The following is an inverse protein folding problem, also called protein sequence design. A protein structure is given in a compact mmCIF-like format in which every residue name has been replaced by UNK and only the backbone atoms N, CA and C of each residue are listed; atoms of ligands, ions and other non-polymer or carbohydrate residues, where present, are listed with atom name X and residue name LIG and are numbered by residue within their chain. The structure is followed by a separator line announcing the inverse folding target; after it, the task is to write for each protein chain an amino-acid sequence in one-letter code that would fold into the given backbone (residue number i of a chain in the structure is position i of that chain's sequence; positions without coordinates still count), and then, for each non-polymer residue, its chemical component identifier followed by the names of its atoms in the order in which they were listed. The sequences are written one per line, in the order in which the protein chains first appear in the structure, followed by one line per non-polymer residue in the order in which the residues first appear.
data_IF_017544827749
#
_entry.id   IF_017544827749
#
_cell.length_a   1.000
_cell.length_b   1.000
_cell.length_c   1.000
_cell.angle_alpha   90.00
_cell.angle_beta   90.00
_cell.angle_gamma   90.00
#
_symmetry.space_group_name_H-M   'P 1'
#
loop_
_entity.id
_entity.type
_entity.pdbx_description
1 polymer ?
#
# COMPACT_ATOMS: atom_id res chain seq x y z
N UNK A 1 -12.71 2.22 10.81
CA UNK A 1 -11.79 1.71 9.64
C UNK A 1 -11.12 0.38 10.30
N UNK A 2 -9.74 0.47 10.75
CA UNK A 2 -9.89 -1.47 11.19
C UNK A 2 -10.53 -2.09 10.95
N UNK A 3 -11.51 -2.57 11.63
CA UNK A 3 -12.55 -3.29 11.33
C UNK A 3 -13.42 -3.05 9.60
N UNK A 4 -13.49 -1.87 9.34
CA UNK A 4 -13.23 -2.10 7.68
C UNK A 4 -12.17 -2.94 6.98
N UNK A 5 -11.26 -2.85 7.30
CA UNK A 5 -9.93 -3.26 6.71
C UNK A 5 -9.86 -4.76 7.22
N UNK A 6 -10.30 -5.36 8.17
CA UNK A 6 -10.28 -6.54 8.53
C UNK A 6 -11.76 -7.32 7.40
N UNK A 7 -12.90 -6.72 7.82
CA UNK A 7 -13.79 -7.36 6.98
C UNK A 7 -13.40 -7.51 5.50
N UNK A 8 -12.42 -7.12 4.92
CA UNK A 8 -12.32 -6.93 3.37
C UNK A 8 -10.94 -7.87 3.55
N UNK A 9 -10.93 -8.37 4.46
CA UNK A 9 -9.12 -9.17 3.99
C UNK A 9 -8.28 -8.56 3.82
N UNK A 10 -8.09 -7.17 4.27
CA UNK A 10 -7.00 -6.05 3.47
C UNK A 10 -5.59 -6.25 4.49
N UNK A 11 -4.64 -6.52 3.91
CA UNK A 11 -3.35 -6.69 4.46
C UNK A 11 -2.63 -5.18 4.93
N UNK A 12 -2.59 -5.03 5.87
CA UNK A 12 -1.86 -3.82 6.76
C UNK A 12 -0.78 -4.12 7.30
N UNK A 13 0.12 -3.21 6.91
CA UNK A 13 1.69 -3.39 7.40
C UNK A 13 1.83 -2.47 7.82
N UNK A 14 2.63 -2.36 9.16
CA UNK A 14 2.89 -1.34 10.52
C UNK A 14 4.31 -1.57 10.72
N UNK A 15 4.90 -0.80 9.03
CA UNK A 15 6.59 -0.90 9.58
C UNK A 15 7.09 0.80 9.64
N UNK A 16 7.55 0.68 10.56
CA UNK A 16 8.32 2.18 11.10
C UNK A 16 9.45 2.57 9.78
N UNK A 17 9.30 3.77 9.50
CA UNK A 17 10.03 4.67 8.56
C UNK A 17 11.94 4.74 9.41
N UNK A 18 12.68 4.49 8.22
CA UNK A 18 14.05 4.28 8.47
C UNK A 18 14.66 5.79 8.14
N UNK A 19 15.34 6.41 8.29
CA UNK A 19 16.13 7.80 7.67
C UNK A 19 17.55 7.84 7.89
N UNK A 20 18.51 7.86 7.46
CA UNK A 20 19.76 7.66 6.85
C UNK A 20 20.04 9.30 7.38
N UNK A 21 21.09 9.39 8.47
CA UNK A 21 21.24 10.89 9.02
C UNK A 21 22.84 10.89 9.22
N UNK A 22 23.46 11.69 8.83
CA UNK A 22 25.03 12.48 9.30
C UNK A 22 24.89 12.13 10.95
N UNK A 23 26.25 11.69 11.27
CA UNK A 23 26.22 12.14 13.06
C UNK A 23 26.81 12.77 13.01
N UNK A 24 26.09 13.73 14.08
CA UNK A 24 26.95 15.25 14.25
C UNK A 24 27.87 15.05 15.13
N UNK A 25 28.48 14.01 15.46
CA UNK A 25 29.75 13.82 16.43
C UNK A 25 31.11 14.89 16.27
N UNK A 26 31.15 15.88 17.36
CA UNK A 26 31.96 16.49 17.38
C UNK A 26 33.34 16.13 18.37
N UNK A 27 33.33 14.74 18.12
CA UNK A 27 34.68 14.16 18.82
C UNK A 27 35.81 13.44 17.88
N UNK A 28 34.98 13.11 16.81
CA UNK A 28 35.59 12.07 15.68
C UNK A 28 36.60 13.59 15.01
N UNK A 29 37.52 12.40 14.33
CA UNK A 29 38.43 13.53 13.51
C UNK A 29 38.14 13.87 12.01
N UNK A 30 38.44 15.07 11.37
CA UNK A 30 37.90 15.92 10.32
C UNK A 30 37.93 15.22 9.42
N UNK A 31 37.98 13.68 9.28
CA UNK A 31 37.67 12.96 8.12
C UNK A 31 36.99 11.41 7.48
N UNK A 32 35.84 11.38 8.37
CA UNK A 32 35.01 10.57 8.19
C UNK A 32 34.01 10.73 8.42
N UNK A 33 32.83 10.80 7.18
CA UNK A 33 31.46 10.65 7.51
C UNK A 33 30.80 9.83 8.05
N UNK A 34 30.34 9.74 9.35
CA UNK A 34 29.52 9.20 10.11
C UNK A 34 28.16 9.01 9.69
N UNK A 35 27.60 7.93 9.56
CA UNK A 35 26.26 7.64 9.27
C UNK A 35 25.65 7.22 10.28
N UNK A 36 24.15 7.62 11.17
CA UNK A 36 23.53 6.99 11.76
C UNK A 36 22.12 6.35 10.96
N UNK A 37 21.76 5.60 11.41
CA UNK A 37 20.38 4.89 10.95
C UNK A 37 19.56 5.09 11.99
N UNK A 38 18.41 6.44 11.70
CA UNK A 38 17.59 6.50 12.61
C UNK A 38 16.29 5.85 12.47
N UNK A 39 15.61 5.39 13.28
CA UNK A 39 14.14 4.66 13.21
C UNK A 39 12.95 5.70 13.81
N UNK A 40 12.37 6.01 12.97
CA UNK A 40 11.74 7.61 12.89
C UNK A 40 10.03 6.80 13.90
N UNK A 41 9.72 7.25 14.78
CA UNK A 41 8.77 6.92 15.46
C UNK A 41 7.08 6.82 14.43
N UNK A 42 6.80 6.30 14.58
CA UNK A 42 4.99 6.19 13.84
C UNK A 42 4.24 6.89 15.13
N UNK A 43 3.63 8.28 14.69
CA UNK A 43 2.51 8.86 15.27
C UNK A 43 1.02 8.41 14.42
N UNK A 44 0.32 8.50 15.44
CA UNK A 44 -1.16 8.28 14.84
C UNK A 44 -1.58 9.05 14.13
N UNK A 45 -1.33 10.34 13.56
CA UNK A 45 -1.49 11.43 12.49
C UNK A 45 -0.80 10.99 11.38
N UNK A 46 -0.32 10.06 11.21
CA UNK A 46 0.54 9.51 9.80
C UNK A 46 -0.53 7.98 9.55
N UNK A 47 -1.24 7.36 10.17
CA UNK A 47 -2.15 6.55 10.29
C UNK A 47 -3.56 7.31 10.14
N UNK A 48 -4.02 8.44 10.85
CA UNK A 48 -5.54 8.62 10.20
C UNK A 48 -4.79 9.41 8.50
N UNK A 49 -3.81 10.25 8.49
CA UNK A 49 -3.52 10.63 6.77
C UNK A 49 -3.35 9.20 6.05
N UNK A 50 -2.75 8.52 6.41
CA UNK A 50 -3.26 6.85 5.62
C UNK A 50 -4.27 6.52 4.99
N UNK A 51 -4.93 6.40 6.09
CA UNK A 51 -6.61 6.14 6.07
C UNK A 51 -7.61 6.95 5.46
N UNK A 52 -7.11 8.47 5.44
CA UNK A 52 -7.63 9.36 4.39
C UNK A 52 -7.63 9.05 3.19
N UNK A 53 -6.63 9.20 2.99
CA UNK A 53 -5.67 8.61 1.42
C UNK A 53 -6.33 7.21 1.02
N UNK A 54 -6.33 6.53 1.82
CA UNK A 54 -6.82 5.21 1.60
C UNK A 54 -8.39 5.34 0.87
N UNK A 55 -9.35 6.24 1.47
CA UNK A 55 -10.42 5.94 1.69
C UNK A 55 -10.37 6.76 0.07
N UNK A 56 -9.90 8.01 -0.22
CA UNK A 56 -9.78 9.06 -1.38
C UNK A 56 -9.64 7.83 -2.62
N UNK A 57 -8.49 7.36 -2.22
CA UNK A 57 -8.73 6.34 -3.79
C UNK A 57 -9.20 5.16 -3.96
N UNK A 58 -9.94 4.67 -2.92
CA UNK A 58 -10.79 3.75 -3.08
C UNK A 58 -12.24 4.07 -3.47
N UNK A 59 -12.74 5.65 -2.99
CA UNK A 59 -13.89 5.92 -3.95
C UNK A 59 -13.83 6.59 -5.18
N UNK A 60 -12.76 6.88 -5.66
CA UNK A 60 -11.85 7.44 -7.11
C UNK A 60 -11.77 5.78 -7.68
N UNK A 61 -11.10 4.76 -6.53
CA UNK A 61 -11.14 2.95 -7.62
C UNK A 61 -13.03 2.90 -8.08
N UNK A 62 -13.45 3.04 -7.12
CA UNK A 62 -15.20 2.45 -7.41
C UNK A 62 -15.74 3.86 -8.42
N UNK A 63 -15.69 5.02 -8.34
CA UNK A 63 -16.00 5.74 -9.22
C UNK A 63 -15.80 5.10 -10.49
N UNK A 64 -13.76 5.03 -11.05
CA UNK A 64 -13.75 4.63 -12.29
C UNK A 64 -14.31 3.03 -12.72
N UNK A 65 -14.65 2.21 -11.50
CA UNK A 65 -14.99 1.01 -11.86
C UNK A 65 -16.66 1.00 -12.22
N UNK A 66 -17.30 1.74 -11.76
CA UNK A 66 -18.96 1.79 -11.86
C UNK A 66 -19.21 2.41 -12.97
N UNK A 67 -17.90 3.37 -14.01
CA UNK A 67 -18.51 3.67 -15.27
C UNK A 67 -17.48 3.07 -16.58
N UNK A 68 -16.66 1.96 -15.70
CA UNK A 68 -16.01 1.45 -17.04
C UNK A 68 -14.94 1.83 -17.62
N UNK A 69 -14.34 3.50 -16.88
CA UNK A 69 -13.13 3.87 -17.39
C UNK A 69 -12.10 4.10 -16.53
N UNK A 70 -11.13 4.40 -16.65
CA UNK A 70 -10.42 4.54 -15.71
C UNK A 70 -8.84 4.14 -15.28
N UNK A 71 -7.71 4.54 -14.60
CA UNK A 71 -6.50 3.57 -14.20
C UNK A 71 -6.58 3.00 -12.65
N UNK A 72 -7.02 2.04 -12.56
CA UNK A 72 -7.11 1.12 -11.47
C UNK A 72 -5.38 0.86 -11.06
N UNK A 73 -5.41 0.87 -9.94
CA UNK A 73 -4.25 0.12 -9.24
C UNK A 73 -4.31 -1.41 -8.85
N UNK A 74 -3.84 -1.93 -9.64
CA UNK A 74 -4.26 -3.84 -9.00
C UNK A 74 -3.69 -4.44 -8.49
N UNK A 75 -3.44 -5.56 -7.61
CA UNK A 75 -2.62 -6.26 -6.84
C UNK A 75 -3.29 -7.71 -6.25
N UNK A 76 -2.60 -9.01 -7.48
CA UNK A 76 -3.44 -10.04 -7.37
C UNK A 76 -3.24 -10.24 -6.02
N UNK A 77 -4.09 -11.80 -5.56
CA UNK A 77 -4.15 -11.99 -4.08
C UNK A 77 -2.70 -12.89 -4.23
N UNK A 78 -1.73 -13.12 -2.77
CA UNK A 78 -0.76 -14.33 -3.19
C UNK A 78 -1.34 -15.36 -3.36
N UNK A 79 0.03 -16.19 -3.66
CA UNK A 79 -0.08 -17.29 -4.14
C UNK A 79 -0.62 -18.32 -2.95
N UNK A 80 -1.04 -19.63 -2.94
CA UNK A 80 -1.05 -20.88 -1.95
C UNK A 80 0.19 -20.93 -1.23
N UNK A 81 1.09 -21.05 -2.08
CA UNK A 81 2.85 -21.31 -2.08
C UNK A 81 3.30 -20.09 -1.09
N UNK A 82 3.10 -18.82 -1.53
CA UNK A 82 3.67 -17.52 -0.83
C UNK A 82 3.01 -17.57 0.68
N UNK A 83 1.92 -17.83 0.40
CA UNK A 83 0.97 -17.68 1.85
C UNK A 83 1.37 -19.08 2.65
N UNK A 84 1.91 -20.23 2.27
CA UNK A 84 2.28 -21.61 3.17
C UNK A 84 3.84 -21.15 3.43
N UNK A 85 4.96 -20.35 2.31
CA UNK A 85 6.16 -20.18 2.75
C UNK A 85 6.38 -18.76 3.88
N UNK A 86 5.33 -17.87 3.84
CA UNK A 86 5.03 -16.76 4.84
C UNK A 86 4.32 -17.56 6.33
N UNK A 87 3.65 -18.70 6.35
CA UNK A 87 3.18 -19.10 7.43
C UNK A 87 4.64 -20.13 8.46
N UNK A 88 5.59 -20.51 6.98
CA UNK A 88 6.51 -21.06 7.81
C UNK A 88 7.85 -20.06 8.64
N UNK A 89 7.59 -18.96 7.81
CA UNK A 89 8.82 -17.87 8.18
C UNK A 89 8.05 -17.54 9.46
N UNK A 90 6.54 -17.26 9.62
CA UNK A 90 6.03 -16.67 10.87
C UNK A 90 6.55 -17.55 12.19
N UNK A 91 6.21 -18.96 11.82
CA UNK A 91 6.42 -20.01 12.67
C UNK A 91 7.64 -20.13 13.50
N UNK A 92 8.52 -19.77 12.05
CA UNK A 92 10.40 -19.80 12.44
C UNK A 92 10.58 -18.94 13.83
N UNK A 93 9.87 -17.73 13.49
CA UNK A 93 9.96 -16.17 14.42
C UNK A 93 9.31 -16.42 15.54
N UNK A 94 8.41 -17.72 16.06
CA UNK A 94 7.67 -17.98 17.30
C UNK A 94 5.94 -18.10 17.16
N UNK A 95 5.58 -17.25 15.98
CA UNK A 95 4.51 -17.25 15.98
C UNK A 95 3.19 -18.27 15.57
N UNK A 96 2.45 -18.57 16.17
CA UNK A 96 1.51 -19.09 15.63
C UNK A 96 0.13 -18.67 14.47
N UNK A 97 -0.16 -19.30 13.43
CA UNK A 97 -1.42 -18.48 12.26
C UNK A 97 -2.74 -19.90 12.33
N UNK A 98 -2.82 -20.17 13.35
CA UNK A 98 -3.74 -21.39 13.24
C UNK A 98 -4.94 -21.08 13.81
N UNK A 99 -6.01 -21.16 12.54
CA UNK A 99 -7.11 -20.28 12.55
C UNK A 99 -7.81 -19.41 11.99
N UNK A 100 -6.83 -18.46 11.98
CA UNK A 100 -6.59 -17.24 11.27
C UNK A 100 -6.34 -16.87 10.26
N UNK A 101 -6.67 -15.92 9.46
CA UNK A 101 -6.28 -15.08 8.50
C UNK A 101 -5.73 -15.10 8.33
N UNK A 102 -4.15 -14.42 7.29
CA UNK A 102 -3.16 -13.64 7.22
C UNK A 102 -3.08 -11.99 8.03
N UNK A 103 -4.82 -11.78 7.52
CA UNK A 103 -5.18 -10.00 7.66
C UNK A 103 -5.12 -9.99 9.21
N UNK A 104 -6.06 -10.87 9.95
CA UNK A 104 -6.29 -11.44 11.66
C UNK A 104 -4.83 -11.33 12.20
N UNK A 105 -4.20 -12.87 11.76
CA UNK A 105 -2.53 -12.18 12.45
C UNK A 105 -2.10 -11.46 12.40
N UNK A 106 -1.94 -10.21 10.99
CA UNK A 106 -0.51 -9.63 11.05
C UNK A 106 -1.50 -8.33 11.59
N UNK A 107 -2.66 -8.34 11.73
CA UNK A 107 -3.56 -6.93 12.82
C UNK A 107 -3.72 -7.31 14.33
N UNK A 108 -3.25 -8.35 14.88
CA UNK A 108 -2.97 -9.24 16.34
C UNK A 108 -1.58 -9.11 16.63
N UNK A 109 -0.54 -8.87 15.80
CA UNK A 109 0.98 -8.91 16.24
C UNK A 109 1.37 -7.31 16.48
N UNK A 110 1.87 -7.44 17.45
CA UNK A 110 2.92 -6.04 18.84
C UNK A 110 3.92 -5.72 16.94
N UNK A 111 3.68 -4.91 16.03
CA UNK A 111 4.32 -4.29 15.35
C UNK A 111 5.75 -3.29 16.07
N UNK A 112 5.89 -3.26 16.95
CA UNK A 112 6.78 -1.85 17.79
C UNK A 112 7.80 -3.38 18.09
N UNK A 113 7.41 -4.45 18.51
CA UNK A 113 8.71 -5.47 19.14
C UNK A 113 9.77 -6.06 17.84
N UNK A 114 10.63 -6.74 18.11
CA UNK A 114 11.87 -6.96 17.12
C UNK A 114 11.19 -8.28 16.13
N UNK A 115 10.36 -8.91 17.06
CA UNK A 115 9.75 -9.51 15.90
C UNK A 115 8.44 -9.78 15.56
N UNK A 116 7.66 -8.63 16.10
CA UNK A 116 6.57 -8.30 14.97
C UNK A 116 6.97 -7.85 14.07
N UNK A 117 8.11 -6.54 14.05
CA UNK A 117 8.40 -5.70 13.04
C UNK A 117 9.09 -7.05 11.84
N UNK A 118 10.09 -7.69 11.95
CA UNK A 118 10.16 -8.94 10.98
C UNK A 118 9.29 -9.65 10.66
N UNK A 119 8.60 -10.02 11.29
CA UNK A 119 7.01 -10.90 10.27
C UNK A 119 6.34 -9.93 9.35
N UNK A 120 6.15 -8.93 10.00
CA UNK A 120 5.76 -7.39 9.22
C UNK A 120 6.83 -7.03 7.75
N UNK A 121 8.07 -7.55 7.84
CA UNK A 121 9.05 -7.31 6.76
C UNK A 121 8.54 -8.87 5.94
N UNK A 122 8.39 -9.53 6.44
CA UNK A 122 8.38 -10.89 5.65
C UNK A 122 6.77 -10.86 4.73
N UNK A 123 5.81 -10.00 5.61
CA UNK A 123 4.34 -9.83 4.93
C UNK A 123 4.65 -9.14 4.07
N UNK A 124 5.59 -8.11 3.61
CA UNK A 124 5.53 -7.54 2.41
C UNK A 124 5.83 -8.58 0.94
N UNK A 125 6.16 -10.05 0.96
CA UNK A 125 6.17 -10.23 -0.25
C UNK A 125 4.98 -10.83 -1.05
N UNK A 126 3.74 -10.94 0.50
CA UNK A 126 2.59 -11.38 0.02
C UNK A 126 2.00 -10.01 -1.09
N UNK A 127 2.66 -9.00 -1.04
CA UNK A 127 2.45 -7.50 -1.60
C UNK A 127 3.09 -7.08 -2.85
N UNK A 128 3.52 -8.18 -3.61
CA UNK A 128 4.46 -7.98 -4.77
C UNK A 128 3.88 -8.56 -6.04
N UNK A 129 3.95 -7.52 -7.34
CA UNK A 129 3.32 -7.45 -8.52
C UNK A 129 2.25 -6.69 -8.84
N UNK A 130 2.47 -5.51 -7.70
CA UNK A 130 1.10 -4.28 -7.89
C UNK A 130 1.57 -3.50 -9.71
N UNK A 131 0.16 -3.83 -10.11
CA UNK A 131 0.44 -2.79 -11.53
C UNK A 131 -0.75 -1.83 -11.55
N UNK A 132 -1.11 -1.36 -12.99
CA UNK A 132 -1.64 -0.41 -13.55
C UNK A 132 -2.95 -1.08 -14.45
N UNK A 133 -3.97 -0.82 -14.31
CA UNK A 133 -4.81 -1.27 -15.64
C UNK A 133 -5.70 -0.38 -15.78
N UNK A 134 -5.75 0.13 -17.25
CA UNK A 134 -6.55 0.82 -17.93
C UNK A 134 -8.59 0.33 -18.21
N UNK A 135 -9.17 0.41 -17.69
CA UNK A 135 -10.87 -0.11 -17.42
C UNK A 135 -11.06 0.00 -18.55
N UNK A 136 -10.87 0.23 -19.91
CA UNK A 136 -11.06 0.59 -21.35
C UNK A 136 -10.69 -0.84 -22.37
N UNK A 137 -9.19 -1.07 -21.75
CA UNK A 137 -8.50 -2.27 -22.31
C UNK A 137 -8.80 -3.25 -21.72
N UNK A 138 -9.15 -3.58 -19.98
CA UNK A 138 -8.95 -4.80 -19.42
C UNK A 138 -9.93 -4.49 -17.88
N UNK A 139 -10.78 -5.90 -17.89
CA UNK A 139 -11.11 -5.54 -16.57
C UNK A 139 -10.16 -5.67 -15.36
N UNK A 140 -10.52 -4.40 -14.40
CA UNK A 140 -9.69 -4.77 -13.49
C UNK A 140 -9.91 -6.05 -12.07
N UNK A 141 -9.57 -6.71 -11.41
CA UNK A 141 -9.97 -7.01 -10.16
C UNK A 141 -9.76 -6.27 -8.47
N UNK A 142 -10.06 -6.50 -7.78
CA UNK A 142 -9.88 -5.82 -6.30
C UNK A 142 -8.04 -5.42 -6.76
N UNK A 143 -7.66 -5.00 -5.57
CA UNK A 143 -6.39 -4.82 -5.20
C UNK A 143 -6.29 -5.55 -3.97
N UNK A 144 -5.91 -7.01 -3.73
CA UNK A 144 -5.83 -7.92 -2.52
C UNK A 144 -5.32 -7.15 -1.40
N UNK A 145 -4.43 -6.76 -1.57
CA UNK A 145 -3.62 -5.76 0.22
C UNK A 145 -4.79 -4.79 0.43
N UNK A 146 -5.45 -4.17 -0.17
CA UNK A 146 -6.91 -3.37 0.11
C UNK A 146 -7.76 -4.02 0.29
N UNK A 147 -8.64 -4.98 -0.42
CA UNK A 147 -9.47 -5.64 -0.93
C UNK A 147 -10.63 -5.13 -1.07
N UNK A 148 -10.31 -4.33 -2.39
CA UNK A 148 -11.08 -3.25 -3.20
C UNK A 148 -10.82 -2.79 -4.05
N UNK A 149 -11.83 -2.15 -5.42
CA UNK A 149 -11.44 -1.03 -5.90
C UNK A 149 -10.05 -0.12 -5.81
N UNK A 150 -9.21 0.15 -6.09
CA UNK A 150 -8.29 1.44 -5.48
C UNK A 150 -7.53 2.43 -7.25
N UNK A 151 -7.64 3.50 -6.95
CA UNK A 151 -6.64 4.26 -7.69
C UNK A 151 -5.77 5.12 -6.72
N UNK A 152 -5.02 5.49 -7.91
CA UNK A 152 -3.81 6.49 -7.02
C UNK A 152 -4.39 8.26 -7.36
N UNK A 153 -4.77 8.96 -6.46
CA UNK A 153 -5.54 10.48 -6.78
C UNK A 153 -4.86 11.45 -5.93
N UNK A 154 -3.53 10.62 -4.91
CA UNK A 154 -3.43 11.59 -3.17
C UNK A 154 -1.93 11.77 -3.72
N UNK A 155 -1.18 11.84 -4.64
CA UNK A 155 0.19 12.44 -4.52
C UNK A 155 0.94 12.61 -6.47
N UNK A 156 -0.04 13.69 -7.18
CA UNK A 156 0.44 13.99 -8.54
C UNK A 156 1.55 14.77 -8.17
N UNK A 157 2.34 15.27 -7.60
CA UNK A 157 3.56 15.86 -7.53
C UNK A 157 4.58 14.61 -7.50
N UNK A 158 4.46 13.35 -7.31
CA UNK A 158 4.98 12.43 -7.40
C UNK A 158 4.89 10.88 -8.36
N UNK A 159 3.30 11.10 -8.46
CA UNK A 159 2.88 9.96 -9.41
C UNK A 159 2.24 10.38 -10.56
N UNK A 160 3.01 10.50 -11.42
CA UNK A 160 2.20 10.62 -13.20
C UNK A 160 0.67 10.38 -12.88
N UNK A 161 0.17 8.84 -12.90
CA UNK A 161 -0.98 8.53 -12.79
C UNK A 161 -1.37 9.01 -12.05
N UNK A 162 -1.49 9.87 -10.67
CA UNK A 162 -2.38 10.76 -10.23
C UNK A 162 -2.58 11.95 -11.16
N UNK A 163 -1.92 12.23 -11.70
CA UNK A 163 -2.62 13.04 -12.25
C UNK A 163 -3.89 12.90 -13.46
N UNK A 164 -3.62 11.83 -14.05
CA UNK A 164 -4.20 11.29 -15.17
C UNK A 164 -5.80 10.75 -14.43
N UNK A 165 -5.72 10.21 -13.32
CA UNK A 165 -6.76 9.77 -12.75
C UNK A 165 -7.65 10.59 -11.86
N UNK A 166 -7.25 11.89 -11.60
CA UNK A 166 -7.73 12.94 -11.13
C UNK A 166 -8.82 13.47 -12.08
N UNK A 167 -7.81 13.61 -13.00
CA UNK A 167 -8.89 14.18 -14.84
C UNK A 167 -10.06 13.13 -14.83
N UNK A 168 -9.84 11.71 -15.04
CA UNK A 168 -10.66 11.15 -14.64
C UNK A 168 -11.65 11.21 -13.95
N UNK A 169 -11.65 11.31 -12.86
CA UNK A 169 -12.61 11.48 -11.93
C UNK A 169 -13.17 12.73 -12.13
N UNK A 170 -12.08 14.00 -12.62
CA UNK A 170 -13.51 15.16 -13.05
C UNK A 170 -14.31 15.04 -13.94
N UNK A 171 -13.91 14.28 -14.69
CA UNK A 171 -15.02 14.31 -15.82
C UNK A 171 -15.74 13.76 -15.43
N UNK A 172 -15.77 12.09 -15.10
CA UNK A 172 -16.92 11.77 -14.35
C UNK A 172 -17.92 12.34 -13.25
N UNK A 173 -16.82 12.74 -12.67
CA UNK A 173 -18.03 13.98 -11.18
C UNK A 173 -18.58 14.77 -11.91
N UNK A 174 -17.89 15.64 -12.97
CA UNK A 174 -18.69 16.72 -13.81
C UNK A 174 -19.94 16.32 -15.01
N UNK A 175 -20.06 14.71 -15.22
CA UNK A 175 -20.79 14.11 -16.16
C UNK A 175 -20.28 14.59 -17.80
N UNK A 176 -19.25 14.93 -18.06
CA UNK A 176 -18.82 14.86 -19.19
C UNK A 176 -17.58 14.05 -19.70
N UNK A 177 -17.16 14.19 -20.94
CA UNK A 177 -16.38 12.82 -21.35
C UNK A 177 -14.76 13.04 -20.98
N UNK A 178 -14.19 11.85 -20.76
CA UNK A 178 -12.93 11.53 -20.02
C UNK A 178 -11.62 12.47 -21.28
N UNK A 179 -11.20 13.15 -21.48
CA UNK A 179 -10.17 13.89 -22.35
C UNK A 179 -9.79 12.55 -23.29
N UNK A 180 -9.84 12.75 -24.81
CA UNK A 180 -8.96 12.20 -25.60
C UNK A 180 -7.65 11.85 -25.09
N UNK A 181 -6.88 12.77 -24.64
CA UNK A 181 -5.77 12.99 -24.21
C UNK A 181 -5.09 12.02 -23.01
N UNK A 182 -6.48 11.83 -22.03
CA UNK A 182 -6.40 10.89 -21.03
C UNK A 182 -6.28 9.51 -21.67
N UNK A 183 -7.11 9.22 -22.40
CA UNK A 183 -7.48 7.76 -23.63
C UNK A 183 -6.60 7.41 -24.01
N UNK A 184 -5.93 8.18 -24.61
CA UNK A 184 -4.34 7.95 -25.93
C UNK A 184 -3.46 7.38 -24.66
N UNK A 185 -2.91 7.25 -23.92
CA UNK A 185 -1.69 7.09 -22.72
C UNK A 185 -1.50 5.72 -23.02
N UNK A 186 -0.66 5.18 -23.49
CA UNK A 186 -1.11 4.06 -23.42
C UNK A 186 0.09 3.59 -22.61
N UNK A 187 -0.07 2.18 -21.52
CA UNK A 187 0.55 2.18 -20.78
C UNK A 187 1.90 1.31 -20.51
#
# INVERSE_FOLDING_TARGET
RQASSLRRDAINLRLPSQRVSEASDSEAGEDQDHYELIIEPRYEVMDYNSEISLLTGMCAGRLMESHGVGFLRTLAAATPEAEAEFRSEAQALGFSLEGQSISEFLHSVDADSPRGMAVMREAQRLLRGADYVWLEESPADVHAGIGGYYAHVTAPLRRLVDRFATEVCLALSGGYEVPEWVRNLSL
#
